data_IF_353744852735
#
_entry.id   IF_353744852735
#
_cell.length_a   1.000
_cell.length_b   1.000
_cell.length_c   1.000
_cell.angle_alpha   90.00
_cell.angle_beta   90.00
_cell.angle_gamma   90.00
#
_symmetry.space_group_name_H-M   'P 1'
#
loop_
_entity.id
_entity.type
_entity.pdbx_description
1 polymer ?
#
# COMPACT_ATOMS: atom_id res chain seq x y z
N UNK A 1 -51.61 -17.14 22.16
CA UNK A 1 -50.41 -16.05 22.60
C UNK A 1 -49.43 -17.28 23.36
N UNK A 2 -48.97 -18.45 23.56
CA UNK A 2 -48.07 -19.19 23.86
C UNK A 2 -46.65 -19.47 22.84
N UNK A 3 -47.65 -19.44 21.55
CA UNK A 3 -46.10 -19.56 20.11
C UNK A 3 -45.50 -18.42 20.01
N UNK A 4 -45.94 -17.29 20.26
CA UNK A 4 -45.16 -15.86 19.75
C UNK A 4 -44.28 -15.62 20.94
N UNK A 5 -44.17 -16.02 22.09
CA UNK A 5 -43.22 -16.06 23.38
C UNK A 5 -41.72 -16.95 23.03
N UNK A 6 -41.92 -18.05 22.10
CA UNK A 6 -41.02 -19.07 22.39
C UNK A 6 -40.12 -18.58 20.96
N UNK A 7 -40.57 -17.68 19.99
CA UNK A 7 -39.55 -17.05 18.96
C UNK A 7 -39.26 -15.78 19.05
N UNK A 8 -39.73 -14.92 20.19
CA UNK A 8 -39.01 -13.78 20.54
C UNK A 8 -37.74 -14.51 21.20
N UNK A 9 -37.86 -15.16 22.03
CA UNK A 9 -36.75 -15.30 22.97
C UNK A 9 -35.65 -16.15 22.14
N UNK A 10 -35.69 -16.73 21.33
CA UNK A 10 -34.75 -17.64 20.15
C UNK A 10 -34.28 -16.32 19.46
N UNK A 11 -34.46 -15.60 18.57
CA UNK A 11 -34.07 -14.00 18.27
C UNK A 11 -33.36 -13.53 19.11
N UNK A 12 -33.63 -13.17 20.44
CA UNK A 12 -32.86 -12.74 21.67
C UNK A 12 -31.74 -13.37 21.91
N UNK A 13 -31.83 -14.46 22.07
CA UNK A 13 -30.52 -15.29 22.35
C UNK A 13 -29.26 -15.44 21.11
N UNK A 14 -30.41 -15.87 19.78
CA UNK A 14 -28.88 -14.94 18.49
C UNK A 14 -28.25 -14.24 18.58
N UNK A 15 -29.47 -12.79 18.61
CA UNK A 15 -28.68 -11.57 18.90
C UNK A 15 -27.44 -11.24 19.55
N UNK A 16 -27.54 -11.72 20.59
CA UNK A 16 -26.96 -11.97 22.30
C UNK A 16 -25.55 -12.36 21.52
N UNK A 17 -25.43 -13.68 21.21
CA UNK A 17 -24.35 -14.24 21.03
C UNK A 17 -23.49 -13.62 19.99
N UNK A 18 -24.21 -12.82 18.98
CA UNK A 18 -23.63 -12.58 18.14
C UNK A 18 -22.93 -11.42 18.29
N UNK A 19 -23.53 -10.52 19.10
CA UNK A 19 -23.11 -9.26 19.44
C UNK A 19 -21.58 -9.70 20.53
N UNK A 20 -21.95 -10.50 21.43
CA UNK A 20 -20.68 -10.71 22.27
C UNK A 20 -19.39 -11.65 21.54
N UNK A 21 -19.59 -11.99 20.60
CA UNK A 21 -18.87 -12.93 19.62
C UNK A 21 -18.22 -11.59 18.71
N UNK A 22 -18.71 -10.85 18.38
CA UNK A 22 -18.40 -9.08 17.51
C UNK A 22 -17.34 -8.45 18.74
N UNK A 23 -18.29 -8.57 19.86
CA UNK A 23 -17.27 -7.71 20.99
C UNK A 23 -16.03 -8.04 21.34
N UNK A 24 -15.87 -9.94 21.28
CA UNK A 24 -14.83 -10.42 21.65
C UNK A 24 -13.38 -10.32 20.37
N UNK A 25 -14.10 -10.09 19.13
CA UNK A 25 -12.92 -10.19 18.09
C UNK A 25 -12.62 -8.42 17.95
N UNK A 26 -13.48 -7.42 17.84
CA UNK A 26 -12.68 -6.36 18.89
C UNK A 26 -11.90 -6.37 19.64
N UNK A 27 -11.94 -7.06 20.79
CA UNK A 27 -11.19 -7.03 21.98
C UNK A 27 -9.84 -7.42 21.65
N UNK A 28 -9.91 -8.92 20.58
CA UNK A 28 -8.42 -9.28 20.38
C UNK A 28 -7.67 -8.44 19.48
N UNK A 29 -8.57 -8.15 18.01
CA UNK A 29 -8.19 -6.98 17.48
C UNK A 29 -6.97 -6.07 17.90
N UNK A 30 -7.90 -5.27 19.21
CA UNK A 30 -7.46 -4.20 19.74
C UNK A 30 -6.01 -4.63 20.23
N UNK A 31 -5.62 -5.63 21.27
CA UNK A 31 -4.77 -6.30 21.69
C UNK A 31 -3.58 -6.61 20.97
N UNK A 32 -4.05 -7.12 19.81
CA UNK A 32 -3.05 -7.81 18.67
C UNK A 32 -2.36 -6.05 18.28
N UNK A 33 -3.26 -5.12 17.98
CA UNK A 33 -2.46 -3.85 17.38
C UNK A 33 -1.97 -3.37 18.34
N UNK A 34 -1.97 -3.58 19.47
CA UNK A 34 -1.15 -2.93 20.47
C UNK A 34 -0.11 -3.57 20.78
N UNK A 35 -0.11 -5.34 20.68
CA UNK A 35 1.20 -5.82 20.59
C UNK A 35 2.20 -5.59 20.15
N UNK A 36 1.28 -5.38 18.19
CA UNK A 36 2.07 -5.04 16.89
C UNK A 36 3.19 -3.66 16.87
N UNK A 37 2.54 -2.63 17.37
CA UNK A 37 2.96 -1.57 17.78
C UNK A 37 4.00 -1.58 18.70
N UNK A 38 3.82 -2.39 19.56
CA UNK A 38 5.26 -2.48 20.77
C UNK A 38 6.24 -3.73 20.16
N UNK A 39 6.04 -4.36 19.50
CA UNK A 39 6.96 -5.17 18.76
C UNK A 39 7.64 -4.21 17.60
N UNK A 40 7.35 -3.44 16.99
CA UNK A 40 7.58 -2.88 16.16
C UNK A 40 8.65 -1.67 16.32
N UNK A 41 8.13 -0.97 17.46
CA UNK A 41 9.02 -0.16 18.43
C UNK A 41 10.33 -0.79 18.51
N UNK A 42 10.70 -2.18 18.86
CA UNK A 42 11.37 -2.92 19.37
C UNK A 42 12.32 -3.41 18.43
N UNK A 43 11.87 -3.37 17.36
CA UNK A 43 12.44 -4.21 15.63
C UNK A 43 12.62 -3.11 15.26
N UNK A 44 12.30 -2.00 15.43
CA UNK A 44 12.70 -0.82 14.17
C UNK A 44 14.25 -0.30 15.37
N UNK A 45 14.08 -0.63 16.45
CA UNK A 45 15.19 0.39 16.89
C UNK A 45 16.76 -1.10 16.96
N UNK A 46 16.47 -2.31 16.69
CA UNK A 46 17.35 -2.76 15.71
C UNK A 46 17.62 -2.42 14.43
N UNK A 47 16.25 -2.49 13.46
CA UNK A 47 16.66 -2.01 12.54
C UNK A 47 17.78 -0.79 12.07
N UNK A 48 17.75 0.40 12.65
CA UNK A 48 17.99 1.28 12.78
C UNK A 48 19.28 1.52 13.33
N UNK A 49 20.18 0.41 13.98
CA UNK A 49 21.09 -0.04 14.55
C UNK A 49 21.99 -1.12 13.13
N UNK A 50 21.07 -1.84 12.41
CA UNK A 50 21.55 -2.34 11.04
C UNK A 50 21.64 -1.72 9.88
N UNK A 51 21.48 -0.31 10.05
CA UNK A 51 21.31 0.50 8.86
C UNK A 51 21.82 1.72 8.86
N UNK A 52 23.49 2.04 8.25
CA UNK A 52 24.30 2.91 8.05
C UNK A 52 23.23 4.34 7.88
N UNK A 53 23.66 5.94 8.51
CA UNK A 53 22.91 6.69 8.80
C UNK A 53 22.27 7.73 7.37
N UNK A 54 23.34 7.22 6.32
CA UNK A 54 23.48 8.00 5.14
C UNK A 54 22.11 6.92 3.82
N UNK A 55 22.06 6.26 4.11
CA UNK A 55 21.59 5.20 3.39
C UNK A 55 19.93 4.17 3.99
N UNK A 56 18.98 3.91 3.09
CA UNK A 56 17.70 3.32 3.56
C UNK A 56 17.85 2.07 3.58
N UNK A 57 16.86 1.01 4.63
CA UNK A 57 16.72 -0.38 4.66
C UNK A 57 15.95 -0.42 3.34
N UNK A 58 16.32 -1.58 3.07
CA UNK A 58 15.91 -2.48 1.43
C UNK A 58 15.10 -2.96 1.73
N UNK A 59 16.24 -4.84 2.11
CA UNK A 59 15.15 -5.60 2.52
C UNK A 59 16.66 -6.45 3.63
N UNK A 60 16.65 -7.54 3.29
CA UNK A 60 17.33 -8.43 4.57
C UNK A 60 17.42 -9.90 3.26
N UNK A 61 18.88 -9.77 3.47
CA UNK A 61 19.54 -10.98 2.70
C UNK A 61 20.21 -12.43 3.95
N UNK A 62 18.99 -13.53 3.94
CA UNK A 62 18.97 -14.33 4.82
C UNK A 62 20.65 -15.38 4.95
N UNK A 63 20.84 -15.47 3.54
CA UNK A 63 22.30 -16.15 3.32
C UNK A 63 23.04 -15.62 3.52
N UNK A 64 23.50 -13.92 4.48
CA UNK A 64 24.36 -13.29 4.32
C UNK A 64 24.18 -12.84 5.96
N UNK A 65 23.09 -12.75 6.27
CA UNK A 65 22.64 -12.75 7.63
C UNK A 65 22.68 -11.06 7.75
N UNK A 66 22.65 -9.90 7.04
CA UNK A 66 22.56 -9.01 6.48
C UNK A 66 21.89 -7.68 6.04
N UNK A 67 21.41 -6.44 6.35
CA UNK A 67 20.71 -5.89 5.98
C UNK A 67 21.13 -5.28 4.25
N UNK A 68 20.23 -5.20 3.55
CA UNK A 68 20.53 -4.67 1.87
C UNK A 68 20.16 -3.31 2.24
N UNK A 69 20.71 -2.29 1.92
CA UNK A 69 20.28 -0.61 2.40
C UNK A 69 20.41 -0.73 0.58
N UNK A 70 19.57 0.83 0.49
CA UNK A 70 19.87 1.59 -0.98
C UNK A 70 19.73 3.22 -0.75
N UNK A 71 20.51 3.80 -1.44
CA UNK A 71 20.13 5.63 -1.71
C UNK A 71 19.01 6.09 -1.58
N UNK A 72 19.17 7.31 -1.24
CA UNK A 72 17.66 7.74 -1.16
C UNK A 72 17.08 8.37 -2.41
N UNK A 73 17.49 8.06 -3.75
CA UNK A 73 16.85 8.06 -5.54
C UNK A 73 16.58 6.58 -5.32
N UNK A 74 16.25 5.67 -4.86
CA UNK A 74 15.75 4.38 -4.34
C UNK A 74 14.02 4.34 -4.21
N UNK A 75 12.94 4.09 -5.03
CA UNK A 75 11.61 4.47 -5.12
C UNK A 75 11.04 4.33 -3.96
N UNK A 76 11.46 3.58 -2.94
CA UNK A 76 11.32 3.26 -1.25
C UNK A 76 11.82 3.69 -0.49
N UNK A 77 12.43 4.89 -0.86
CA UNK A 77 13.08 5.69 0.39
C UNK A 77 12.13 6.48 0.98
N UNK A 78 11.17 6.43 0.93
CA UNK A 78 10.32 7.19 1.72
C UNK A 78 9.26 6.25 3.05
N UNK A 79 9.44 5.04 2.65
CA UNK A 79 8.53 4.14 3.22
C UNK A 79 9.19 3.62 4.69
N UNK A 80 10.52 3.59 5.50
CA UNK A 80 11.34 3.30 6.27
C UNK A 80 10.65 4.88 7.03
N UNK A 81 11.48 6.04 7.27
CA UNK A 81 10.75 6.99 7.70
C UNK A 81 9.13 7.51 7.51
N UNK A 82 8.11 6.81 6.14
CA UNK A 82 6.76 6.78 7.09
C UNK A 82 6.27 5.27 8.42
N UNK A 83 7.64 4.56 8.09
CA UNK A 83 7.00 3.16 8.98
C UNK A 83 7.54 3.82 10.68
N UNK A 84 8.67 4.45 11.16
CA UNK A 84 8.93 5.39 12.14
C UNK A 84 7.72 6.07 12.74
N UNK A 85 7.10 6.83 11.69
CA UNK A 85 5.83 8.03 11.81
C UNK A 85 4.86 7.42 12.77
N UNK A 86 4.72 6.35 11.82
CA UNK A 86 3.21 5.13 12.15
C UNK A 86 3.68 5.12 13.74
N UNK A 87 5.13 4.33 14.06
CA UNK A 87 5.17 3.38 14.98
C UNK A 87 5.35 4.68 16.01
N UNK A 88 6.12 5.91 16.12
CA UNK A 88 5.99 6.74 16.65
C UNK A 88 4.00 7.58 16.89
N UNK A 89 3.73 7.48 16.01
CA UNK A 89 2.30 8.28 16.45
C UNK A 89 1.03 7.34 17.02
N UNK A 90 1.60 6.01 17.11
CA UNK A 90 1.45 4.92 18.18
C UNK A 90 1.48 4.91 19.47
N UNK A 91 3.38 4.75 19.79
CA UNK A 91 4.02 4.64 20.95
C UNK A 91 4.88 5.64 21.69
N UNK A 92 4.32 7.15 20.73
CA UNK A 92 4.97 8.35 21.59
C UNK A 92 6.47 7.90 21.89
N UNK A 93 7.46 6.97 21.23
CA UNK A 93 8.63 6.77 21.81
C UNK A 93 9.32 7.76 21.30
N UNK A 94 10.02 8.90 21.44
CA UNK A 94 10.85 10.17 20.96
C UNK A 94 12.36 9.72 20.16
N UNK A 95 12.50 8.91 20.77
CA UNK A 95 13.91 7.89 19.91
C UNK A 95 13.42 7.56 18.39
N UNK A 96 11.89 6.96 17.87
CA UNK A 96 11.62 6.02 16.85
C UNK A 96 11.13 7.80 15.94
N UNK A 97 10.93 8.93 16.69
CA UNK A 97 10.80 10.19 16.06
C UNK A 97 11.77 10.80 15.39
N UNK A 98 13.08 10.72 16.33
CA UNK A 98 13.91 11.28 16.36
C UNK A 98 15.10 10.64 14.86
N UNK A 99 14.89 9.36 14.42
CA UNK A 99 15.15 8.45 13.74
C UNK A 99 14.54 8.82 12.51
N UNK A 100 13.16 9.27 12.83
CA UNK A 100 12.34 9.60 11.43
C UNK A 100 12.89 10.82 11.35
N UNK A 101 13.09 12.04 11.99
CA UNK A 101 13.47 13.00 11.51
C UNK A 101 15.11 13.34 11.05
N UNK A 102 15.90 12.19 11.49
CA UNK A 102 17.13 11.94 10.92
C UNK A 102 16.75 11.16 9.07
N UNK A 103 15.89 10.38 9.44
CA UNK A 103 15.98 9.89 7.76
C UNK A 103 15.31 11.23 6.88
N UNK A 104 14.66 11.96 7.17
CA UNK A 104 13.80 12.86 6.67
C UNK A 104 15.05 13.76 5.99
N UNK A 105 15.88 14.12 6.70
CA UNK A 105 16.77 15.00 6.36
C UNK A 105 17.91 14.80 5.29
N UNK A 106 18.18 13.56 5.48
CA UNK A 106 18.92 12.83 4.43
C UNK A 106 17.71 12.81 2.75
N UNK A 107 16.63 12.26 2.87
CA UNK A 107 15.72 12.18 1.92
C UNK A 107 15.05 13.32 1.08
N UNK A 108 15.02 14.43 1.68
CA UNK A 108 14.70 15.86 1.60
C UNK A 108 15.13 16.57 0.50
N UNK A 109 16.72 16.31 0.20
CA UNK A 109 16.91 16.79 -1.49
C UNK A 109 15.95 16.27 -2.28
N UNK A 110 15.39 15.09 -2.33
CA UNK A 110 14.70 14.13 -3.46
C UNK A 110 13.88 14.72 -4.14
N UNK A 111 13.64 15.31 -3.06
CA UNK A 111 11.70 16.38 -4.08
C UNK A 111 12.52 17.05 -5.13
N UNK A 112 13.22 17.18 -5.46
CA UNK A 112 13.53 17.63 -6.81
C UNK A 112 14.18 16.65 -7.99
N UNK A 113 13.82 14.89 -7.46
CA UNK A 113 13.98 14.05 -8.75
C UNK A 113 12.85 13.64 -9.67
N UNK A 114 13.53 13.98 -10.38
CA UNK A 114 12.75 13.59 -11.63
C UNK A 114 12.86 12.79 -12.87
N UNK A 115 13.55 11.46 -12.13
CA UNK A 115 14.15 10.43 -13.34
C UNK A 115 13.14 9.22 -13.41
N UNK A 116 11.63 8.70 -12.17
CA UNK A 116 10.57 8.39 -12.16
C UNK A 116 9.47 9.15 -11.81
N UNK A 117 8.60 8.35 -11.47
CA UNK A 117 7.34 8.89 -10.70
C UNK A 117 7.29 8.59 -9.38
N UNK A 118 8.12 8.11 -8.82
CA UNK A 118 7.65 7.20 -7.34
C UNK A 118 7.99 8.39 -6.45
N UNK A 119 7.74 10.10 -6.70
CA UNK A 119 7.76 11.11 -5.90
C UNK A 119 6.83 10.80 -4.70
N UNK A 120 5.50 9.85 -5.04
CA UNK A 120 4.37 10.29 -4.07
C UNK A 120 4.85 9.14 -2.70
N UNK A 121 5.74 8.05 -3.36
CA UNK A 121 6.00 6.89 -2.38
C UNK A 121 7.39 7.59 -1.66
N UNK A 122 7.87 8.26 -2.53
CA UNK A 122 9.37 8.83 -1.28
C UNK A 122 9.22 10.08 -0.62
N UNK A 123 8.64 10.94 -1.30
CA UNK A 123 8.38 12.42 0.07
C UNK A 123 6.71 12.07 0.27
N UNK A 124 5.76 11.48 -0.06
CA UNK A 124 4.44 11.56 0.48
C UNK A 124 4.33 11.14 2.19
N UNK A 125 4.77 9.13 1.43
CA UNK A 125 4.54 8.33 2.98
C UNK A 125 5.64 8.85 3.60
N UNK A 126 6.61 9.27 3.64
CA UNK A 126 7.60 10.39 4.39
C UNK A 126 6.87 11.65 4.93
N UNK A 127 7.35 12.73 4.26
CA UNK A 127 7.21 14.23 4.73
C UNK A 127 5.79 14.47 4.71
N UNK A 128 4.67 13.57 3.98
CA UNK A 128 3.26 13.69 3.91
C UNK A 128 2.72 13.11 5.69
N UNK A 129 3.13 12.41 6.26
CA UNK A 129 2.93 11.62 7.35
C UNK A 129 4.08 12.48 8.40
N UNK A 130 4.84 12.95 8.11
CA UNK A 130 5.46 13.81 9.35
C UNK A 130 5.03 15.36 9.42
N UNK A 131 3.88 16.05 8.22
CA UNK A 131 2.97 17.17 8.45
C UNK A 131 2.22 16.64 9.28
N UNK A 132 1.80 15.57 8.78
CA UNK A 132 0.42 14.53 9.27
C UNK A 132 0.36 14.98 10.71
N UNK A 133 1.13 14.20 10.92
CA UNK A 133 1.45 13.53 13.03
C UNK A 133 2.17 15.11 13.40
N UNK A 134 2.77 16.00 13.15
CA UNK A 134 3.34 17.09 13.82
C UNK A 134 3.38 18.01 13.50
N UNK A 135 2.11 18.49 12.34
CA UNK A 135 1.70 19.73 12.16
C UNK A 135 3.09 20.97 11.73
N UNK A 136 3.73 20.64 11.68
CA UNK A 136 5.24 21.19 11.53
C UNK A 136 5.25 21.99 10.04
N UNK A 137 4.85 23.48 9.32
CA UNK A 137 4.56 23.98 8.48
C UNK A 137 6.10 23.88 7.43
N UNK A 138 7.19 23.65 8.13
CA UNK A 138 8.88 23.41 7.33
C UNK A 138 8.92 22.29 6.64
N UNK A 139 7.38 20.90 6.50
CA UNK A 139 7.31 19.84 5.47
C UNK A 139 6.72 20.53 4.35
N UNK A 140 6.00 21.69 4.15
CA UNK A 140 4.87 22.11 3.05
C UNK A 140 5.79 22.31 1.81
N UNK A 141 6.82 23.10 1.99
CA UNK A 141 7.33 23.25 0.67
C UNK A 141 8.42 22.24 0.43
N UNK A 142 8.75 21.30 0.71
CA UNK A 142 9.01 19.42 0.45
C UNK A 142 8.01 19.20 -0.05
N UNK A 143 6.92 19.03 0.31
CA UNK A 143 5.50 18.73 -0.11
C UNK A 143 5.62 19.39 -1.78
N UNK A 144 5.15 20.24 -1.29
CA UNK A 144 4.84 21.46 -2.74
C UNK A 144 6.28 21.13 -4.10
N UNK A 145 6.87 21.21 -3.52
CA UNK A 145 8.15 20.89 -4.26
C UNK A 145 8.56 19.89 -5.30
N UNK A 146 7.97 18.71 -4.55
CA UNK A 146 7.76 17.47 -5.03
C UNK A 146 6.79 17.30 -5.81
N UNK A 147 5.54 17.67 -5.36
CA UNK A 147 4.23 17.71 -6.41
C UNK A 147 4.86 18.13 -8.05
N UNK A 148 5.67 19.54 -7.93
CA UNK A 148 6.19 20.65 -8.79
C UNK A 148 7.23 19.22 -9.90
N UNK A 149 8.01 18.82 -9.34
CA UNK A 149 8.69 17.74 -9.77
C UNK A 149 8.34 16.50 -10.54
N UNK A 150 7.25 15.87 -9.94
CA UNK A 150 6.73 15.12 -10.30
C UNK A 150 5.95 15.24 -11.63
N UNK A 151 4.82 16.48 -11.99
CA UNK A 151 4.46 17.01 -12.83
C UNK A 151 5.00 17.34 -13.82
N UNK A 152 6.58 16.69 -14.25
CA UNK A 152 7.09 17.33 -15.43
C UNK A 152 7.44 16.08 -16.18
N UNK A 153 6.74 15.23 -15.20
CA UNK A 153 6.63 13.63 -15.71
C UNK A 153 5.53 14.03 -16.89
N UNK A 154 4.60 14.64 -16.42
CA UNK A 154 3.12 14.35 -16.95
C UNK A 154 3.10 14.62 -18.77
N UNK A 155 2.46 13.77 -19.71
CA UNK A 155 2.51 13.58 -20.60
C UNK A 155 1.04 14.30 -20.96
N UNK A 156 0.81 15.36 -21.49
CA UNK A 156 -0.52 16.21 -21.83
C UNK A 156 -1.45 15.63 -23.10
N UNK A 157 -1.09 15.03 -23.87
CA UNK A 157 -1.35 14.21 -24.90
C UNK A 157 -1.88 12.56 -24.85
N UNK A 158 -1.07 12.38 -24.05
CA UNK A 158 -1.34 10.83 -23.37
C UNK A 158 -1.93 10.93 -22.34
N UNK A 159 -1.99 11.86 -21.35
CA UNK A 159 -2.79 12.31 -20.36
C UNK A 159 -2.34 11.44 -19.07
N UNK A 160 -1.28 11.10 -19.30
CA UNK A 160 -0.95 10.28 -18.10
C UNK A 160 0.66 10.43 -17.60
N UNK A 161 1.18 10.27 -16.07
CA UNK A 161 2.26 10.61 -15.56
C UNK A 161 2.92 9.44 -16.67
N UNK A 162 4.22 9.79 -16.77
CA UNK A 162 5.27 8.66 -17.55
C UNK A 162 6.20 7.86 -16.42
N UNK A 163 5.99 6.83 -16.36
CA UNK A 163 6.44 6.38 -14.74
C UNK A 163 7.73 5.94 -14.67
N UNK A 164 8.57 5.39 -16.21
CA UNK A 164 9.84 5.81 -16.07
C UNK A 164 10.45 5.54 -17.35
N UNK A 165 11.50 6.58 -18.00
CA UNK A 165 12.41 7.10 -19.59
C UNK A 165 12.06 5.59 -19.97
N UNK A 166 11.91 5.74 -21.38
CA UNK A 166 11.93 5.20 -22.52
C UNK A 166 13.14 4.02 -22.80
N UNK A 167 12.65 3.07 -23.32
CA UNK A 167 13.64 2.06 -23.71
C UNK A 167 13.61 1.45 -24.62
N UNK A 168 14.27 0.21 -24.98
CA UNK A 168 13.99 -0.31 -26.06
C UNK A 168 12.81 -0.86 -26.04
N UNK A 169 12.69 -1.76 -25.12
CA UNK A 169 11.44 -2.54 -24.66
C UNK A 169 10.06 -1.29 -24.65
N UNK A 170 10.05 -0.15 -23.92
CA UNK A 170 8.95 0.72 -23.65
C UNK A 170 9.35 1.84 -23.86
N UNK A 171 8.07 2.44 -24.82
CA UNK A 171 8.40 3.82 -25.49
C UNK A 171 7.96 4.81 -24.47
N UNK A 172 6.69 4.78 -23.57
CA UNK A 172 5.78 5.52 -22.81
C UNK A 172 5.24 4.69 -21.79
N UNK A 173 5.73 4.22 -21.16
CA UNK A 173 5.51 2.99 -20.14
C UNK A 173 4.37 3.63 -19.26
N UNK A 174 3.64 3.52 -18.58
CA UNK A 174 2.87 4.05 -17.68
C UNK A 174 2.59 2.53 -16.71
N UNK A 175 3.03 2.34 -15.46
CA UNK A 175 2.82 1.09 -14.41
C UNK A 175 1.53 1.21 -13.69
N UNK A 176 0.70 0.37 -13.00
CA UNK A 176 -0.25 0.57 -12.08
C UNK A 176 0.31 1.12 -10.56
N UNK A 177 1.17 1.35 -10.43
CA UNK A 177 2.05 1.78 -9.03
C UNK A 177 1.88 2.94 -9.25
N UNK A 178 1.42 3.57 -10.23
CA UNK A 178 1.68 4.98 -10.57
C UNK A 178 0.70 5.78 -9.81
N UNK A 179 -0.95 5.22 -10.07
CA UNK A 179 -1.98 5.64 -9.10
C UNK A 179 -1.64 5.93 -7.73
N UNK A 180 -0.98 5.48 -6.58
CA UNK A 180 -0.30 5.43 -5.87
C UNK A 180 0.30 7.04 -5.30
N UNK A 181 0.82 7.32 -6.28
CA UNK A 181 1.96 8.68 -6.51
C UNK A 181 0.70 9.53 -6.53
N UNK A 182 -0.63 9.78 -6.98
CA UNK A 182 -1.43 10.50 -7.55
C UNK A 182 -2.18 11.54 -6.12
N UNK A 183 -1.57 10.93 -4.88
CA UNK A 183 -2.21 11.34 -3.52
C UNK A 183 -1.26 12.84 -3.34
N UNK A 184 -0.05 12.58 -3.47
CA UNK A 184 0.58 13.84 -3.96
C UNK A 184 0.01 14.76 -4.15
N UNK A 185 -0.20 14.62 -5.36
CA UNK A 185 -0.82 15.74 -6.47
C UNK A 185 -2.18 16.27 -5.72
N UNK A 186 -3.03 15.28 -5.45
CA UNK A 186 -4.24 15.68 -4.79
C UNK A 186 -4.36 16.42 -3.68
N UNK A 187 -3.23 16.14 -2.89
CA UNK A 187 -3.57 16.62 -1.35
C UNK A 187 -2.84 17.73 -1.33
N UNK A 188 -1.89 18.33 -2.20
CA UNK A 188 -0.88 19.72 -3.08
C UNK A 188 -2.28 20.28 -3.15
N UNK A 189 -3.04 19.99 -4.37
CA UNK A 189 -4.08 21.03 -4.45
C UNK A 189 -5.52 21.51 -3.33
N UNK A 190 -5.78 20.38 -2.88
CA UNK A 190 -6.40 20.39 -1.40
C UNK A 190 -5.79 21.21 -0.30
N UNK A 191 -4.31 21.40 -0.22
CA UNK A 191 -3.92 22.17 1.04
C UNK A 191 -3.58 23.33 0.32
N UNK A 192 -3.82 24.34 -0.57
CA UNK A 192 -3.74 25.67 -1.36
C UNK A 192 -3.14 26.01 -2.56
N UNK A 193 -2.37 24.57 -2.81
CA UNK A 193 -1.65 24.70 -4.35
C UNK A 193 -2.68 24.44 -5.47
N UNK A 194 -1.72 24.70 -6.33
CA UNK A 194 -2.36 24.90 -7.95
C UNK A 194 -3.49 24.19 -8.00
N UNK A 195 -4.69 24.13 -9.02
CA UNK A 195 -5.44 23.20 -9.62
C UNK A 195 -5.27 22.40 -10.15
N UNK A 196 -4.08 22.73 -11.03
CA UNK A 196 -3.46 21.63 -11.88
C UNK A 196 -2.96 20.23 -11.42
N UNK A 197 -2.82 20.47 -10.29
CA UNK A 197 -1.97 19.01 -9.66
C UNK A 197 -3.23 17.83 -9.46
N UNK A 198 -3.86 18.20 -8.57
CA UNK A 198 -5.00 17.35 -8.86
C UNK A 198 -6.06 17.45 -10.42
N UNK A 199 -6.40 18.11 -11.24
CA UNK A 199 -5.83 17.53 -12.37
C UNK A 199 -5.70 16.44 -13.23
N UNK A 200 -4.17 17.10 -13.10
CA UNK A 200 -3.38 16.10 -13.55
C UNK A 200 -3.51 15.06 -12.69
N UNK A 201 -3.93 14.36 -12.07
CA UNK A 201 -3.97 13.00 -11.17
C UNK A 201 -5.87 12.54 -11.37
N UNK A 202 -6.69 13.75 -11.37
CA UNK A 202 -8.20 12.71 -12.45
C UNK A 202 -7.50 12.69 -13.79
N UNK A 203 -6.58 13.41 -14.30
CA UNK A 203 -6.58 12.71 -15.85
C UNK A 203 -5.81 11.24 -15.97
N UNK A 204 -4.49 11.31 -15.21
CA UNK A 204 -3.92 9.97 -14.67
C UNK A 204 -4.78 8.80 -14.56
N UNK A 205 -5.92 8.98 -13.49
CA UNK A 205 -6.42 8.47 -13.01
C UNK A 205 -7.43 7.33 -13.66
N UNK A 206 -8.68 8.34 -14.56
CA UNK A 206 -9.32 8.01 -15.76
C UNK A 206 -8.36 7.83 -16.72
N UNK A 207 -7.22 8.00 -17.59
CA UNK A 207 -6.52 6.99 -18.67
C UNK A 207 -5.97 5.88 -18.22
N UNK A 208 -5.89 5.50 -16.78
CA UNK A 208 -5.13 3.98 -16.20
C UNK A 208 -6.73 3.32 -15.96
N UNK A 209 -8.18 3.37 -15.50
CA UNK A 209 -9.01 3.48 -15.61
C UNK A 209 -9.54 2.82 -17.12
N UNK A 210 -9.27 3.66 -18.00
CA UNK A 210 -9.99 2.50 -19.44
C UNK A 210 -8.77 2.17 -19.98
N UNK A 211 -7.58 1.60 -19.48
CA UNK A 211 -6.50 1.10 -20.37
C UNK A 211 -5.80 -0.34 -19.50
N UNK A 212 -5.53 -0.07 -18.25
CA UNK A 212 -5.04 -1.15 -17.76
C UNK A 212 -5.85 -2.50 -16.79
N UNK A 213 -7.27 -2.28 -16.94
CA UNK A 213 -7.93 -3.07 -16.98
C UNK A 213 -8.26 -4.47 -17.97
N UNK A 214 -8.33 -5.49 -17.61
CA UNK A 214 -9.45 -6.15 -17.91
C UNK A 214 -10.52 -6.34 -17.78
N UNK A 215 -11.81 -7.25 -18.87
CA UNK A 215 -13.22 -7.61 -18.84
C UNK A 215 -13.35 -7.58 -16.95
N UNK A 216 -12.77 -8.58 -16.71
CA UNK A 216 -12.61 -9.50 -15.09
C UNK A 216 -12.13 -8.50 -13.63
N UNK A 217 -11.74 -7.59 -14.23
CA UNK A 217 -11.11 -6.20 -13.71
C UNK A 217 -9.63 -6.77 -12.76
N UNK A 218 -9.06 -7.35 -13.12
CA UNK A 218 -7.57 -8.01 -13.03
C UNK A 218 -6.90 -6.50 -13.94
N UNK A 219 -5.69 -6.04 -13.36
CA UNK A 219 -5.10 -5.42 -14.24
C UNK A 219 -3.73 -5.72 -14.85
N UNK A 220 -3.28 -5.25 -15.58
CA UNK A 220 -1.78 -5.18 -16.08
C UNK A 220 -1.51 -4.53 -15.31
N UNK A 221 0.12 -4.50 -15.36
CA UNK A 221 0.98 -4.33 -15.00
C UNK A 221 1.72 -2.87 -16.09
N UNK A 222 1.48 -3.33 -16.94
CA UNK A 222 2.58 -2.17 -17.42
C UNK A 222 1.66 -1.66 -18.93
N UNK A 223 1.14 -0.61 -19.39
CA UNK A 223 0.23 -0.20 -20.53
C UNK A 223 1.31 0.80 -20.96
N UNK A 224 2.29 0.80 -22.46
CA UNK A 224 2.88 1.55 -22.88
C UNK A 224 2.18 2.47 -23.97
N UNK A 225 2.75 3.89 -24.16
CA UNK A 225 1.59 4.38 -24.93
C UNK A 225 2.91 5.23 -26.01
N UNK A 226 2.27 5.53 -27.38
CA UNK A 226 2.72 6.67 -28.10
C UNK A 226 2.17 8.10 -27.25
N UNK A 227 3.91 8.98 -26.96
CA UNK A 227 3.26 9.61 -26.06
C UNK A 227 3.30 11.10 -26.30
N UNK A 228 3.21 11.03 -28.06
CA UNK A 228 2.37 11.81 -29.10
C UNK A 228 1.37 12.08 -29.38
N UNK A 229 0.82 11.19 -29.53
CA UNK A 229 -0.58 10.91 -29.84
C UNK A 229 -1.39 10.51 -28.63
N UNK A 230 -0.98 10.00 -27.66
CA UNK A 230 -1.69 9.08 -26.24
C UNK A 230 -2.08 7.89 -26.88
N UNK A 231 -1.96 7.70 -27.95
CA UNK A 231 -2.36 5.57 -27.99
C UNK A 231 -2.08 4.81 -27.44
N UNK A 232 -2.49 3.76 -26.77
CA UNK A 232 -1.81 2.65 -26.70
C UNK A 232 -0.85 1.65 -27.66
N UNK A 233 -0.06 1.51 -27.19
CA UNK A 233 0.54 0.99 -28.00
C UNK A 233 1.12 -1.04 -27.97
N UNK A 234 1.26 -0.98 -26.47
CA UNK A 234 0.87 -2.35 -25.94
C UNK A 234 0.92 -2.36 -24.44
N UNK A 235 -0.05 -3.47 -23.71
CA UNK A 235 -0.01 -3.42 -22.42
C UNK A 235 0.66 -5.07 -22.04
N UNK A 236 1.30 -5.42 -21.05
CA UNK A 236 2.29 -6.32 -20.45
C UNK A 236 2.66 -6.10 -19.04
N UNK A 237 3.39 -6.39 -18.91
CA UNK A 237 4.16 -6.98 -17.56
C UNK A 237 5.77 -6.77 -17.48
N UNK A 238 6.17 -6.08 -16.08
CA UNK A 238 7.46 -5.96 -15.80
C UNK A 238 7.37 -7.04 -14.56
N UNK A 239 6.84 -7.48 -13.75
CA UNK A 239 7.29 -8.19 -12.47
C UNK A 239 6.22 -9.14 -12.16
N UNK A 240 5.19 -9.45 -13.12
CA UNK A 240 4.23 -10.16 -13.06
C UNK A 240 4.39 -11.71 -13.64
N UNK A 241 3.88 -13.04 -13.55
CA UNK A 241 3.79 -14.42 -14.34
C UNK A 241 4.40 -14.22 -15.91
N UNK A 242 2.75 -13.35 -16.18
CA UNK A 242 2.62 -13.39 -18.17
C UNK A 242 2.13 -11.88 -18.02
N UNK A 243 2.18 -11.17 -19.22
CA UNK A 243 1.36 -10.40 -19.45
C UNK A 243 0.01 -10.52 -19.61
N UNK A 244 -0.66 -11.55 -19.57
CA UNK A 244 -2.44 -11.61 -19.12
C UNK A 244 -2.46 -11.98 -17.70
N UNK A 245 -1.28 -12.46 -17.04
CA UNK A 245 -1.45 -12.37 -15.30
C UNK A 245 -1.79 -11.12 -14.51
N UNK A 246 -2.73 -11.50 -13.51
CA UNK A 246 -2.71 -10.94 -12.33
C UNK A 246 -1.65 -10.54 -11.59
N UNK A 247 -0.68 -10.13 -11.41
CA UNK A 247 0.31 -9.53 -10.01
C UNK A 247 0.01 -9.32 -9.17
N UNK A 248 -0.35 -9.95 -7.77
CA UNK A 248 -1.01 -9.45 -6.45
C UNK A 248 -0.84 -8.04 -5.97
N UNK A 249 0.21 -7.51 -6.31
CA UNK A 249 1.07 -6.09 -5.37
C UNK A 249 0.15 -5.20 -6.75
N UNK A 250 0.18 -5.55 -7.93
CA UNK A 250 -0.03 -4.72 -8.78
C UNK A 250 -1.41 -4.23 -8.55
N UNK A 251 -2.23 -5.26 -8.38
CA UNK A 251 -3.85 -5.36 -7.70
C UNK A 251 -4.20 -4.53 -6.61
N UNK A 252 -3.03 -4.54 -5.69
CA UNK A 252 -3.02 -4.16 -4.46
C UNK A 252 -2.92 -2.39 -4.98
N UNK A 253 -1.82 -1.96 -5.80
CA UNK A 253 -1.75 -0.67 -5.96
C UNK A 253 -3.22 -0.17 -6.66
N UNK A 254 -3.58 -0.65 -7.31
CA UNK A 254 -5.11 -0.38 -8.26
C UNK A 254 -6.56 -0.58 -7.24
N UNK A 255 -6.05 -1.35 -6.28
CA UNK A 255 -7.55 -1.28 -5.15
C UNK A 255 -7.14 0.14 -4.56
N UNK A 256 -6.18 0.34 -3.97
CA UNK A 256 -5.64 1.75 -3.24
C UNK A 256 -5.87 2.55 -3.83
N UNK A 257 -5.20 2.69 -4.89
CA UNK A 257 -5.34 3.68 -5.83
C UNK A 257 -6.61 4.31 -6.48
N UNK A 258 -7.61 3.82 -6.70
CA UNK A 258 -8.62 4.01 -6.79
C UNK A 258 -9.84 4.41 -5.69
N UNK A 259 -9.10 3.56 -4.65
CA UNK A 259 -9.90 4.16 -3.21
C UNK A 259 -9.48 5.52 -3.02
N UNK A 260 -8.21 5.85 -3.05
CA UNK A 260 -8.02 7.02 -2.83
C UNK A 260 -8.12 8.16 -3.49
N UNK A 261 -8.47 7.84 -4.80
CA UNK A 261 -8.88 8.90 -5.69
C UNK A 261 -10.35 9.17 -5.44
N UNK A 262 -11.25 7.82 -4.81
CA UNK A 262 -12.60 8.38 -4.19
C UNK A 262 -12.11 9.32 -3.17
N UNK A 263 -11.38 8.97 -2.37
CA UNK A 263 -11.59 10.20 -1.26
C UNK A 263 -11.21 11.33 -1.66
N UNK A 264 -10.39 12.10 -1.94
CA UNK A 264 -10.15 13.00 -3.07
C UNK A 264 -11.26 13.58 -3.94
N UNK A 265 -11.56 12.64 -4.53
CA UNK A 265 -12.99 13.47 -5.77
C UNK A 265 -14.29 13.59 -5.51
N UNK A 266 -14.40 12.49 -4.53
CA UNK A 266 -15.66 11.63 -4.64
C UNK A 266 -16.69 11.25 -5.74
N UNK A 267 -15.85 11.01 -6.24
CA UNK A 267 -16.64 10.50 -7.81
C UNK A 267 -16.62 9.21 -8.23
N UNK A 268 -17.97 8.53 -8.06
CA UNK A 268 -18.60 7.43 -8.05
C UNK A 268 -18.08 5.81 -8.68
N UNK A 269 -17.15 6.73 -9.86
CA UNK A 269 -16.55 5.80 -10.69
C UNK A 269 -15.44 4.93 -10.30
N UNK A 270 -15.07 6.08 -9.44
CA UNK A 270 -13.68 5.47 -8.69
C UNK A 270 -13.62 4.37 -7.57
N UNK A 271 -14.95 4.51 -6.88
CA UNK A 271 -15.53 3.82 -5.83
C UNK A 271 -15.94 2.59 -6.49
N UNK A 272 -16.91 3.04 -7.74
CA UNK A 272 -17.44 1.22 -8.38
C UNK A 272 -16.04 0.41 -8.84
N UNK A 273 -15.48 0.78 -9.55
CA UNK A 273 -13.55 0.26 -9.97
C UNK A 273 -13.02 -0.35 -8.66
N UNK A 274 -13.24 0.25 -7.70
CA UNK A 274 -12.46 -0.33 -6.60
C UNK A 274 -13.34 -1.46 -5.55
N UNK A 275 -14.49 -1.16 -5.90
CA UNK A 275 -15.03 -2.36 -5.08
C UNK A 275 -15.34 -3.73 -6.21
N UNK A 276 -15.30 -3.63 -7.70
CA UNK A 276 -14.88 -3.92 -8.25
C UNK A 276 -13.81 -5.09 -8.58
N UNK A 277 -12.42 -4.54 -7.78
CA UNK A 277 -11.37 -4.59 -8.14
C UNK A 277 -11.24 -5.04 -6.56
N UNK A 278 -11.82 -5.25 -5.54
CA UNK A 278 -11.91 -5.84 -4.13
C UNK A 278 -12.94 -6.93 -4.41
N UNK A 279 -13.64 -7.05 -5.21
CA UNK A 279 -14.43 -8.22 -5.61
C UNK A 279 -13.80 -9.04 -6.46
N UNK A 280 -12.67 -8.74 -7.16
CA UNK A 280 -12.15 -9.67 -8.22
C UNK A 280 -10.97 -10.24 -7.05
N UNK A 281 -10.43 -9.83 -6.83
CA UNK A 281 -9.18 -10.17 -5.47
C UNK A 281 -9.69 -11.13 -4.78
N UNK A 282 -10.18 -10.37 -3.60
CA UNK A 282 -11.19 -11.83 -2.27
C UNK A 282 -12.08 -12.96 -2.63
N UNK A 283 -12.36 -12.94 -4.16
CA UNK A 283 -13.40 -13.90 -4.57
C UNK A 283 -12.32 -14.53 -5.78
N UNK A 284 -10.86 -14.37 -5.76
CA UNK A 284 -9.97 -15.26 -6.86
C UNK A 284 -10.00 -16.01 -6.55
N UNK A 285 -10.30 -17.58 -7.26
CA UNK A 285 -9.86 -19.25 -7.01
C UNK A 285 -8.56 -19.02 -6.64
N UNK A 286 -7.76 -18.73 -6.54
CA UNK A 286 -5.98 -18.98 -6.09
C UNK A 286 -6.16 -18.00 -5.28
N UNK A 287 -6.94 -17.18 -4.11
CA UNK A 287 -6.94 -16.36 -2.97
C UNK A 287 -6.43 -17.39 -1.96
N UNK A 288 -5.61 -17.38 -1.42
CA UNK A 288 -5.63 -18.72 -0.24
C UNK A 288 -5.89 -18.24 0.89
N UNK A 289 -6.23 -19.56 1.64
CA UNK A 289 -7.18 -19.62 2.95
C UNK A 289 -6.86 -18.46 4.36
N UNK A 290 -5.55 -18.15 4.35
CA UNK A 290 -4.78 -17.18 5.11
C UNK A 290 -5.27 -15.77 4.55
N UNK A 291 -5.72 -15.72 3.54
CA UNK A 291 -5.51 -14.37 2.44
C UNK A 291 -4.55 -13.59 2.47
N UNK A 292 -2.89 -14.24 2.83
CA UNK A 292 -2.08 -13.86 1.89
C UNK A 292 -1.60 -14.03 0.60
N UNK A 293 -1.61 -13.18 -0.58
CA UNK A 293 -1.78 -13.63 -1.67
C UNK A 293 -0.57 -14.45 -2.25
N UNK A 294 -0.89 -15.43 -3.41
CA UNK A 294 0.77 -15.44 -3.92
C UNK A 294 1.15 -14.10 -4.43
N UNK A 295 2.41 -14.51 -5.46
CA UNK A 295 3.09 -13.05 -5.53
C UNK A 295 2.37 -13.07 -7.09
N UNK A 296 1.97 -13.64 -7.11
CA UNK A 296 0.97 -13.46 -8.82
C UNK A 296 -0.27 -14.18 -8.97
N UNK A 297 -1.69 -13.83 -8.90
CA UNK A 297 -2.35 -14.87 -8.72
C UNK A 297 -2.72 -15.28 -9.56
N UNK A 298 -1.90 -15.88 -10.71
CA UNK A 298 -1.67 -16.44 -11.69
C UNK A 298 -0.56 -17.35 -12.13
N UNK A 299 0.07 -17.27 -10.75
CA UNK A 299 1.76 -17.43 -10.59
C UNK A 299 1.45 -18.93 -11.21
N UNK A 300 2.63 -19.64 -11.96
CA UNK A 300 2.85 -21.08 -12.08
C UNK A 300 3.22 -21.36 -10.85
N UNK A 301 3.30 -23.25 -10.59
CA UNK A 301 3.06 -23.26 -9.32
C UNK A 301 2.43 -23.27 -8.18
N UNK A 302 1.35 -23.09 -8.30
CA UNK A 302 0.12 -22.49 -7.30
C UNK A 302 -0.21 -24.29 -6.60
N UNK A 303 -0.30 -24.53 -5.62
CA UNK A 303 -0.13 -24.08 -4.51
C UNK A 303 1.77 -23.92 -3.81
N UNK A 304 2.02 -24.52 -4.50
CA UNK A 304 3.92 -24.58 -4.11
C UNK A 304 4.59 -23.93 -4.56
N UNK A 305 4.10 -22.03 -4.63
CA UNK A 305 5.19 -20.90 -5.16
C UNK A 305 5.03 -20.11 -4.27
N UNK A 306 5.82 -18.84 -4.29
CA UNK A 306 5.94 -17.79 -3.23
C UNK A 306 4.84 -17.03 -2.64
N UNK A 307 4.73 -16.56 -1.60
CA UNK A 307 3.43 -15.83 -1.53
C UNK A 307 4.15 -14.59 -1.52
N UNK A 308 3.50 -12.88 -1.38
CA UNK A 308 3.58 -11.72 -1.40
C UNK A 308 2.59 -11.03 0.60
N UNK A 309 3.47 -10.66 1.00
CA UNK A 309 3.38 -10.48 2.41
C UNK A 309 2.98 -8.96 2.18
N UNK A 310 3.60 -8.33 0.98
CA UNK A 310 3.59 -7.03 1.21
C UNK A 310 2.39 -6.74 0.44
N UNK A 311 1.71 -7.12 -0.85
CA UNK A 311 0.10 -7.40 -1.05
C UNK A 311 -0.62 -7.87 -0.40
N UNK A 312 -0.51 -8.39 0.48
CA UNK A 312 -1.61 -8.35 1.54
C UNK A 312 -1.71 -7.01 2.18
N UNK A 313 -0.82 -6.77 2.76
CA UNK A 313 -0.68 -5.49 3.89
C UNK A 313 -1.18 -4.13 2.77
N UNK A 314 -1.08 -3.92 1.69
CA UNK A 314 -1.28 -2.87 1.03
C UNK A 314 -3.04 -3.56 0.96
N UNK A 315 -3.58 -4.48 0.28
CA UNK A 315 -4.49 -4.92 0.20
C UNK A 315 -5.22 -4.44 1.59
N UNK A 316 -4.94 -4.83 2.52
CA UNK A 316 -5.61 -4.55 4.03
C UNK A 316 -5.85 -3.34 4.04
N UNK A 317 -4.40 -2.51 3.76
CA UNK A 317 -4.87 -0.97 4.01
C UNK A 317 -5.94 -0.34 3.63
N UNK A 318 -6.21 -0.83 1.94
CA UNK A 318 -6.70 -0.41 1.13
C UNK A 318 -8.64 -0.57 1.35
N UNK A 319 -8.70 -1.89 1.79
CA UNK A 319 -9.97 -2.52 1.91
C UNK A 319 -10.46 -1.66 3.46
N UNK A 320 -9.47 -1.54 4.07
CA UNK A 320 -9.96 -0.69 5.53
C UNK A 320 -10.44 0.56 4.89
N UNK A 321 -9.73 1.31 3.94
CA UNK A 321 -10.61 2.46 4.08
C UNK A 321 -11.84 2.73 2.68
N UNK A 322 -12.05 1.51 1.92
CA UNK A 322 -13.38 1.04 1.01
C UNK A 322 -14.64 0.85 2.03
N UNK A 323 -14.13 0.46 2.85
CA UNK A 323 -15.34 -0.03 3.88
C UNK A 323 -15.68 0.96 4.75
N UNK A 324 -15.34 2.53 4.35
CA UNK A 324 -15.75 3.92 4.60
C UNK A 324 -16.41 4.44 3.78
N UNK A 325 -16.68 4.01 2.78
CA UNK A 325 -17.19 4.51 1.33
C UNK A 325 -18.45 3.32 0.99
N UNK A 326 -18.08 2.39 1.96
CA UNK A 326 -19.23 1.64 0.95
C UNK A 326 -20.98 1.08 2.13
N UNK A 327 -21.72 0.13 1.60
CA UNK A 327 -22.73 -0.03 2.54
C UNK A 327 -21.87 -0.77 3.52
N UNK A 328 -23.25 -1.60 4.59
CA UNK A 328 -22.79 -1.92 5.75
C UNK A 328 -22.26 -3.59 5.51
N UNK A 329 -23.16 -4.15 4.29
CA UNK A 329 -22.77 -5.47 4.00
C UNK A 329 -21.47 -5.26 3.43
N UNK A 330 -21.07 -4.89 2.25
CA UNK A 330 -19.96 -4.63 1.40
C UNK A 330 -18.88 -4.54 2.83
N UNK A 331 -18.64 -3.04 3.50
CA UNK A 331 -17.91 -2.58 4.69
C UNK A 331 -17.49 -3.82 5.26
N UNK A 332 -18.49 -4.57 5.87
CA UNK A 332 -18.50 -5.62 6.23
C UNK A 332 -17.69 -6.85 6.41
N UNK A 333 -17.30 -7.14 4.49
CA UNK A 333 -16.73 -7.96 4.22
C UNK A 333 -15.16 -7.13 3.55
N UNK A 334 -14.92 -6.31 3.45
CA UNK A 334 -13.47 -5.68 3.80
C UNK A 334 -13.04 -5.30 5.21
N UNK A 335 -13.73 -5.12 6.21
CA UNK A 335 -13.24 -5.21 7.36
C UNK A 335 -12.57 -6.84 8.00
N UNK A 336 -13.72 -7.72 7.75
CA UNK A 336 -13.25 -8.93 7.89
C UNK A 336 -12.31 -9.47 7.08
N UNK A 337 -12.31 -9.33 5.86
CA UNK A 337 -11.12 -9.83 5.14
C UNK A 337 -9.76 -8.97 5.19
N UNK A 338 -9.67 -7.62 5.64
CA UNK A 338 -8.66 -7.04 5.99
C UNK A 338 -8.28 -7.05 7.41
N UNK A 339 -9.01 -8.07 8.55
CA UNK A 339 -9.25 -8.54 9.81
C UNK A 339 -8.52 -9.66 9.90
N UNK A 340 -8.80 -10.92 8.80
CA UNK A 340 -7.72 -11.82 8.27
C UNK A 340 -6.92 -11.52 8.08
N UNK A 341 -6.41 -10.94 6.63
CA UNK A 341 -4.90 -10.36 6.49
C UNK A 341 -4.35 -10.00 7.56
N UNK A 342 -4.61 -8.77 8.45
CA UNK A 342 -3.66 -8.54 9.52
C UNK A 342 -3.02 -9.40 10.45
N UNK A 343 -4.40 -10.13 11.10
CA UNK A 343 -4.18 -11.99 11.96
C UNK A 343 -2.92 -12.47 10.95
N UNK A 344 -2.82 -12.92 9.86
CA UNK A 344 -2.52 -13.67 9.64
C UNK A 344 -0.75 -13.47 9.41
N UNK A 345 -1.10 -11.85 8.86
CA UNK A 345 0.36 -10.61 9.11
C UNK A 345 1.24 -11.10 10.07
N UNK A 346 0.40 -10.85 11.16
CA UNK A 346 0.86 -11.15 12.50
C UNK A 346 0.90 -12.14 13.39
N UNK A 347 1.03 -13.32 12.95
CA UNK A 347 1.47 -14.69 12.91
C UNK A 347 2.44 -14.60 12.85
N UNK A 348 2.93 -16.38 13.35
CA UNK A 348 4.21 -16.66 13.49
C UNK A 348 5.02 -16.96 11.76
N UNK A 349 3.70 -17.17 11.06
CA UNK A 349 4.32 -17.55 9.32
C UNK A 349 4.16 -16.25 9.07
N UNK A 350 4.54 -15.11 9.04
CA UNK A 350 4.74 -13.95 8.26
C UNK A 350 5.64 -13.14 9.45
N UNK A 351 5.26 -12.88 10.66
CA UNK A 351 5.93 -11.77 11.52
C UNK A 351 7.22 -12.57 11.89
N UNK A 352 8.22 -11.57 11.97
CA UNK A 352 9.27 -12.09 12.61
C UNK A 352 9.60 -12.15 14.00
N UNK A 353 10.54 -13.03 14.38
CA UNK A 353 10.71 -13.32 16.09
C UNK A 353 11.48 -11.63 16.03
N UNK A 354 11.01 -11.76 17.28
CA UNK A 354 12.00 -10.44 18.30
C UNK A 354 13.43 -10.28 18.01
N UNK A 355 14.11 -9.29 17.23
CA UNK A 355 16.02 -9.38 16.74
C UNK A 355 16.35 -9.94 15.77
N UNK A 356 15.45 -10.75 15.17
CA UNK A 356 15.87 -11.52 13.82
C UNK A 356 15.42 -10.38 12.44
N UNK A 357 15.32 -10.95 11.30
CA UNK A 357 15.33 -10.60 9.86
C UNK A 357 15.61 -8.98 10.14
N UNK A 358 17.12 -8.80 10.44
CA UNK A 358 17.75 -7.62 9.97
C UNK A 358 17.37 -6.31 11.34
N UNK A 359 15.96 -6.62 11.49
CA UNK A 359 14.88 -5.75 11.94
C UNK A 359 13.72 -5.37 11.56
N UNK A 360 13.16 -6.06 10.29
CA UNK A 360 12.24 -6.20 9.93
C UNK A 360 10.93 -6.67 10.33
N UNK A 361 9.42 -6.20 9.92
CA UNK A 361 8.50 -6.96 10.97
C UNK A 361 8.12 -7.88 10.15
N UNK A 362 7.50 -8.33 8.69
CA UNK A 362 6.90 -9.25 7.76
C UNK A 362 8.28 -9.64 7.50
N UNK A 363 7.95 -11.16 6.97
CA UNK A 363 8.67 -12.04 6.40
C UNK A 363 7.88 -11.98 4.39
N UNK A 364 8.37 -12.86 3.74
CA UNK A 364 7.58 -13.18 2.76
C UNK A 364 7.10 -12.70 1.60
N UNK A 365 7.86 -11.19 1.53
CA UNK A 365 7.30 -10.57 0.32
C UNK A 365 8.03 -11.05 -0.88
N UNK A 366 7.76 -11.11 -2.09
CA UNK A 366 8.36 -10.96 -3.63
C UNK A 366 8.19 -9.97 -4.33
N UNK A 367 9.70 -9.59 -4.09
CA UNK A 367 9.67 -7.91 -5.25
C UNK A 367 9.10 -8.20 -6.83
N UNK A 368 10.58 -9.05 -7.60
CA UNK A 368 10.46 -9.17 -8.83
C UNK A 368 10.98 -10.62 -9.28
N UNK A 369 10.05 -11.78 -8.82
CA UNK A 369 10.38 -12.79 -9.37
C UNK A 369 10.99 -13.33 -11.12
N UNK A 370 10.31 -12.73 -11.70
CA UNK A 370 10.93 -12.72 -13.34
C UNK A 370 12.30 -12.53 -12.77
N UNK A 371 12.85 -11.40 -12.37
CA UNK A 371 14.17 -10.45 -12.11
C UNK A 371 15.05 -11.04 -11.38
N UNK A 372 14.76 -12.46 -10.57
CA UNK A 372 15.34 -13.27 -9.87
C UNK A 372 15.31 -12.21 -8.62
N UNK A 373 14.79 -11.17 -8.53
CA UNK A 373 15.40 -9.63 -7.22
C UNK A 373 14.22 -9.86 -5.88
N UNK A 374 14.65 -10.05 -4.95
CA UNK A 374 14.10 -9.61 -3.55
C UNK A 374 12.59 -11.14 -3.43
N UNK A 375 13.30 -12.10 -3.76
CA UNK A 375 12.58 -13.12 -3.52
C UNK A 375 12.41 -13.50 -2.02
N UNK A 376 11.22 -14.40 -1.55
CA UNK A 376 11.37 -14.63 -0.31
C UNK A 376 11.61 -13.69 1.00
N UNK A 377 11.58 -12.49 0.91
CA UNK A 377 12.50 -11.68 2.09
C UNK A 377 11.16 -10.71 2.68
N UNK A 378 11.54 -9.99 3.54
CA UNK A 378 11.29 -8.48 4.13
C UNK A 378 11.73 -7.46 3.10
N UNK A 379 10.26 -6.62 3.21
CA UNK A 379 10.50 -5.15 2.14
C UNK A 379 10.26 -4.45 3.09
N UNK A 380 10.24 -3.31 2.99
CA UNK A 380 10.27 -1.79 3.30
C UNK A 380 8.75 -1.52 3.79
N UNK A 381 8.47 -1.62 2.09
CA UNK A 381 7.11 -1.22 2.48
C UNK A 381 6.28 -2.13 2.33
N UNK A 382 6.25 -3.14 2.93
CA UNK A 382 5.26 -4.21 3.34
C UNK A 382 5.39 -4.05 4.98
N UNK A 383 6.30 -3.34 5.23
CA UNK A 383 6.32 -3.05 6.63
C UNK A 383 5.42 -1.83 7.23
N UNK A 384 5.52 -0.70 6.59
CA UNK A 384 4.87 0.44 5.80
C UNK A 384 3.23 0.15 5.81
N UNK A 385 2.78 -0.12 4.82
CA UNK A 385 1.40 -0.53 4.58
C UNK A 385 0.89 -1.46 5.55
N UNK A 386 1.44 -2.55 6.67
CA UNK A 386 1.39 -3.19 7.64
C UNK A 386 0.40 -2.03 8.44
N UNK A 387 1.96 -1.56 8.96
CA UNK A 387 1.42 -0.74 10.03
C UNK A 387 0.44 0.43 9.88
N UNK A 388 0.00 0.90 8.28
CA UNK A 388 -0.95 1.47 7.68
C UNK A 388 -2.04 0.82 7.80
N UNK A 389 -2.06 -0.13 7.80
CA UNK A 389 -3.55 -1.53 8.30
C UNK A 389 -3.65 -1.35 9.59
N UNK A 390 -2.83 -1.70 10.37
CA UNK A 390 -2.93 -1.73 12.26
C UNK A 390 -3.34 -0.31 12.39
N UNK A 391 -3.24 0.64 11.83
CA UNK A 391 -3.64 1.97 12.23
C UNK A 391 -4.94 2.40 12.02
N UNK A 392 -5.13 2.48 10.43
CA UNK A 392 -6.75 2.32 9.82
C UNK A 392 -7.37 1.62 10.73
N UNK A 393 -7.36 -0.21 10.77
CA UNK A 393 -7.92 -0.89 11.79
C UNK A 393 -8.57 -0.07 13.06
N UNK A 394 -7.49 0.81 13.85
CA UNK A 394 -7.74 1.29 15.03
C UNK A 394 -8.61 2.02 15.03
N UNK A 395 -8.23 3.40 14.11
CA UNK A 395 -8.91 4.33 14.52
C UNK A 395 -10.07 4.95 13.47
N UNK A 396 -10.81 3.53 12.80
CA UNK A 396 -12.03 3.56 11.72
C UNK A 396 -13.20 2.62 12.29
N UNK A 397 -12.68 1.37 13.69
CA UNK A 397 -13.71 0.50 13.69
C UNK A 397 -13.42 -0.42 15.05
N UNK A 398 -12.23 0.43 16.12
CA UNK A 398 -12.31 -0.10 16.82
C UNK A 398 -12.63 1.10 18.37
#
# INVERSE_FOLDING_TARGET
>A
MRKLLFTVCLLATTGLASAQQANGNKVQMKELIDEQFRFAEQQYKVLAKNVPAQVMPKTYNPKTNRVETSDTKWWTSGFYPGALLYIYEYTKDTATLKEAENRLAILEKEKHYTGNHDLGFMMFCSFGNAYRITKKPVYIPTIDTAAASLITRYRPNAKVIQSWNSSKKWKGPVIIDNLMNLELLAWVTDHGGDAKYKKIAINHANTSMKNHFRPDYSSYHVVDYDMKTGAVVKRGTAQGASDSSAWSRGQGWALYGYTMMYRFTKEKRYLNLAKNIASFILNHPNMPADKVPYWDFDAPGIPNTYRDASAAAVIASALLELGQYTGKEDAKIYIDAAGEMISSLSSDAYRSKAGQNGGFLLMHSTGALPLRSEIDVPLTYADYYYLEALMRYKNWYL
#
